data_IF_446628744290
#
_entry.id   IF_446628744290
#
_cell.length_a   1.000
_cell.length_b   1.000
_cell.length_c   1.000
_cell.angle_alpha   90.00
_cell.angle_beta   90.00
_cell.angle_gamma   90.00
#
_symmetry.space_group_name_H-M   'P 1'
#
loop_
_entity.id
_entity.type
_entity.pdbx_description
1 polymer ?
#
# COMPACT_ATOMS: atom_id res chain seq x y z
N UNK A 1 -2.23 14.84 19.63
CA UNK A 1 -3.02 15.79 20.32
C UNK A 1 -1.90 16.96 20.95
N UNK A 2 -2.22 18.21 20.35
CA UNK A 2 -1.35 19.04 21.13
C UNK A 2 -2.49 20.19 21.42
N UNK A 3 -2.55 20.48 23.20
CA UNK A 3 -3.39 21.19 23.98
C UNK A 3 -5.08 21.05 23.49
N UNK A 4 -5.52 19.41 23.39
CA UNK A 4 -6.37 18.99 22.93
C UNK A 4 -7.04 17.93 23.69
N UNK A 5 -8.05 17.19 24.09
CA UNK A 5 -8.19 15.76 24.52
C UNK A 5 -7.58 15.04 23.43
N UNK A 6 -7.64 13.73 23.91
CA UNK A 6 -7.27 12.72 23.05
C UNK A 6 -7.95 11.97 22.81
N UNK A 7 -9.35 12.22 22.28
CA UNK A 7 -10.90 11.53 22.36
C UNK A 7 -11.43 12.30 20.73
N UNK A 8 -12.33 11.54 20.26
CA UNK A 8 -12.95 12.02 19.78
C UNK A 8 -12.65 12.31 17.97
N UNK A 9 -11.75 11.55 17.55
CA UNK A 9 -11.30 11.24 16.19
C UNK A 9 -12.30 11.15 15.36
N UNK A 10 -12.50 12.32 14.17
CA UNK A 10 -13.34 12.60 13.06
C UNK A 10 -12.72 11.93 11.37
N UNK A 11 -13.77 11.04 11.21
CA UNK A 11 -13.52 10.11 10.00
C UNK A 11 -13.01 11.33 8.67
N UNK A 12 -12.24 11.03 8.23
CA UNK A 12 -11.86 11.67 6.87
C UNK A 12 -10.55 12.87 7.63
N UNK A 13 -10.33 13.17 8.97
CA UNK A 13 -9.62 14.14 9.53
C UNK A 13 -8.43 13.58 10.55
N UNK A 14 -9.05 12.70 11.53
CA UNK A 14 -7.75 11.93 12.26
C UNK A 14 -7.70 10.50 12.27
N UNK A 15 -7.84 9.49 11.17
CA UNK A 15 -7.80 8.12 11.27
C UNK A 15 -7.11 7.55 12.58
N UNK A 16 -8.31 6.83 12.70
CA UNK A 16 -8.49 6.57 14.36
C UNK A 16 -7.34 4.87 14.66
N UNK A 17 -6.79 5.17 15.69
CA UNK A 17 -6.19 3.81 15.14
C UNK A 17 -4.82 3.42 16.76
N UNK A 18 -4.50 2.31 16.65
CA UNK A 18 -3.99 2.10 18.33
C UNK A 18 -2.90 0.81 18.12
N UNK A 19 -1.12 0.93 18.50
CA UNK A 19 -0.55 0.04 18.23
C UNK A 19 -0.16 -0.47 19.50
N UNK A 20 0.96 -1.41 19.96
CA UNK A 20 1.39 -2.11 21.07
C UNK A 20 0.45 -2.84 21.19
N UNK A 21 -0.01 -3.28 21.93
CA UNK A 21 -1.10 -3.96 23.10
C UNK A 21 -2.32 -3.83 22.64
N UNK A 22 -2.54 -2.44 21.73
CA UNK A 22 -4.35 -1.67 21.91
C UNK A 22 -4.24 -2.54 20.13
N UNK A 23 -3.29 -3.08 19.72
CA UNK A 23 -3.30 -3.60 18.25
C UNK A 23 -2.94 -3.06 16.94
N UNK A 24 -3.04 -2.67 15.93
CA UNK A 24 -2.42 -3.35 14.57
C UNK A 24 -2.23 -2.25 13.90
N UNK A 25 -2.64 -1.11 14.20
CA UNK A 25 -2.89 0.51 13.72
C UNK A 25 -3.50 0.34 11.97
N UNK A 26 -4.55 -0.35 11.44
CA UNK A 26 -4.49 -0.37 10.41
C UNK A 26 -5.45 1.02 10.06
N UNK A 27 -5.68 1.81 10.87
CA UNK A 27 -6.53 3.24 10.55
C UNK A 27 -8.17 3.36 10.00
N UNK A 28 -8.46 2.35 10.88
CA UNK A 28 -9.83 2.50 10.69
C UNK A 28 -10.46 4.08 10.80
N UNK A 29 -10.99 4.53 9.54
CA UNK A 29 -11.28 6.12 9.03
C UNK A 29 -10.60 6.83 7.56
N UNK A 30 -9.95 5.81 7.25
CA UNK A 30 -8.72 5.75 6.44
C UNK A 30 -9.34 4.67 5.05
N UNK A 31 -8.23 5.14 3.64
CA UNK A 31 -8.37 4.36 2.68
C UNK A 31 -7.44 2.78 2.85
N UNK A 32 -6.21 3.31 3.89
CA UNK A 32 -5.72 2.05 4.07
C UNK A 32 -6.08 0.40 5.19
N UNK A 33 -7.17 1.27 5.48
CA UNK A 33 -8.26 0.42 6.39
C UNK A 33 -8.72 -0.84 5.37
N UNK A 34 -8.95 -0.43 4.09
CA UNK A 34 -9.99 -0.72 3.48
C UNK A 34 -9.06 -1.71 2.32
N UNK A 35 -7.58 -1.71 2.36
CA UNK A 35 -6.71 -2.34 1.94
C UNK A 35 -6.45 -3.66 2.63
N UNK A 36 -7.03 -3.74 3.99
CA UNK A 36 -6.77 -4.84 4.53
C UNK A 36 -7.58 -5.65 4.42
N UNK A 37 -8.87 -5.42 3.43
CA UNK A 37 -9.89 -6.28 2.95
C UNK A 37 -9.95 -7.00 1.75
N UNK A 38 -8.80 -6.27 1.10
CA UNK A 38 -8.50 -6.59 -0.79
C UNK A 38 -7.23 -7.40 -0.73
N UNK A 39 -7.09 -8.19 -1.63
CA UNK A 39 -5.81 -8.89 -2.02
C UNK A 39 -5.45 -8.27 -3.41
N UNK A 40 -4.94 -7.54 -3.39
CA UNK A 40 -4.33 -6.48 -5.09
C UNK A 40 -3.49 -7.62 -6.16
N UNK A 41 -4.04 -7.65 -7.26
CA UNK A 41 -3.37 -8.15 -8.26
C UNK A 41 -2.67 -6.97 -8.94
N UNK A 42 -1.50 -7.15 -9.57
CA UNK A 42 -1.16 -6.60 -10.61
C UNK A 42 -1.14 -7.31 -11.95
N UNK A 43 -1.49 -6.98 -12.78
CA UNK A 43 -1.44 -7.61 -14.32
C UNK A 43 -0.67 -6.96 -15.49
N UNK A 44 0.14 -6.92 -16.18
CA UNK A 44 0.79 -6.31 -17.27
C UNK A 44 0.51 -7.11 -18.62
N UNK A 45 0.33 -6.55 -19.53
CA UNK A 45 0.23 -7.08 -20.88
C UNK A 45 1.27 -6.71 -21.37
N UNK A 46 2.27 -7.41 -22.62
CA UNK A 46 3.30 -6.56 -23.45
C UNK A 46 2.61 -7.51 -24.78
N UNK A 47 2.34 -6.22 -25.54
CA UNK A 47 1.77 -6.01 -27.13
C UNK A 47 2.81 -6.96 -27.95
N UNK A 48 4.26 -6.45 -27.50
CA UNK A 48 5.47 -6.97 -28.52
C UNK A 48 6.39 -7.52 -27.73
N UNK A 49 6.53 -9.18 -26.94
CA UNK A 49 7.04 -9.43 -26.29
C UNK A 49 8.58 -10.08 -27.44
N UNK A 50 9.69 -10.45 -26.41
CA UNK A 50 11.04 -10.27 -26.90
C UNK A 50 10.73 -11.54 -27.10
N UNK A 51 11.48 -12.43 -28.96
CA UNK A 51 11.67 -13.15 -29.50
C UNK A 51 12.65 -14.31 -29.13
N UNK A 52 13.43 -13.10 -28.64
CA UNK A 52 14.85 -14.01 -28.50
C UNK A 52 15.54 -13.51 -26.94
N UNK A 53 15.69 -14.29 -26.23
CA UNK A 53 15.94 -14.22 -24.61
C UNK A 53 17.69 -13.43 -24.57
N UNK A 54 18.44 -13.33 -25.75
CA UNK A 54 19.71 -12.85 -25.61
C UNK A 54 19.49 -11.37 -25.61
N UNK A 55 20.66 -11.10 -24.74
CA UNK A 55 20.48 -9.37 -24.73
C UNK A 55 21.80 -8.73 -25.47
N UNK A 56 22.20 -7.93 -25.83
CA UNK A 56 23.25 -6.80 -26.70
C UNK A 56 24.53 -7.30 -26.13
N UNK A 57 24.75 -7.13 -24.61
CA UNK A 57 26.21 -7.79 -23.76
C UNK A 57 26.75 -8.66 -24.55
N UNK A 58 25.99 -9.46 -24.35
CA UNK A 58 26.45 -11.31 -24.86
C UNK A 58 27.21 -11.17 -26.00
N UNK A 59 27.13 -10.00 -26.70
CA UNK A 59 27.53 -10.47 -28.53
C UNK A 59 29.47 -9.95 -28.27
N UNK A 60 29.89 -11.47 -28.90
CA UNK A 60 31.33 -10.83 -29.11
C UNK A 60 31.27 -9.62 -30.24
N UNK A 61 32.83 -8.85 -29.34
CA UNK A 61 33.51 -8.06 -30.60
C UNK A 61 33.04 -8.58 -31.61
#
# INVERSE_FOLDING_TARGET
YVNDKPTGAVVGQQPFGGSRASGTNDKAGSMMNLLRWVSARTIKENFVPPTDYRYPFMAQE
#
